data_IF_891728066789
#
_entry.id   IF_891728066789
#
_cell.length_a   1.000
_cell.length_b   1.000
_cell.length_c   1.000
_cell.angle_alpha   90.00
_cell.angle_beta   90.00
_cell.angle_gamma   90.00
#
_symmetry.space_group_name_H-M   'P 1'
#
loop_
_entity.id
_entity.type
_entity.pdbx_description
1 polymer ?
2 non-polymer ?
3 water ?
#
# COMPACT_ATOMS: atom_id res chain seq x y z
N UNK A 1 -21.62 20.80 -0.04
CA UNK A 1 -20.45 21.56 0.46
C UNK A 1 -19.89 22.41 -0.70
N UNK A 2 -19.45 23.61 -0.36
CA UNK A 2 -19.31 24.66 -1.35
C UNK A 2 -17.88 25.16 -1.47
N UNK A 3 -16.88 24.40 -1.06
CA UNK A 3 -15.49 24.80 -1.30
C UNK A 3 -15.14 24.60 -2.77
N UNK A 4 -14.41 25.51 -3.34
CA UNK A 4 -14.11 25.45 -4.74
C UNK A 4 -13.09 24.34 -4.96
N UNK A 5 -13.04 23.82 -6.18
CA UNK A 5 -12.03 22.84 -6.47
C UNK A 5 -10.66 23.52 -6.43
N UNK A 6 -10.54 24.74 -6.92
CA UNK A 6 -9.31 25.49 -6.74
C UNK A 6 -8.80 25.50 -5.27
N UNK A 7 -9.69 25.74 -4.33
CA UNK A 7 -9.32 25.77 -2.90
C UNK A 7 -8.94 24.37 -2.37
N UNK A 8 -9.68 23.34 -2.76
CA UNK A 8 -9.26 21.97 -2.42
C UNK A 8 -7.84 21.68 -2.91
N UNK A 9 -7.56 22.07 -4.16
CA UNK A 9 -6.31 21.70 -4.79
C UNK A 9 -5.20 22.41 -4.12
N UNK A 10 -5.47 23.63 -3.67
CA UNK A 10 -4.47 24.47 -3.04
C UNK A 10 -4.19 24.00 -1.61
N UNK A 11 -5.23 23.62 -0.91
CA UNK A 11 -5.04 23.05 0.42
C UNK A 11 -4.20 21.77 0.37
N UNK A 12 -4.57 20.84 -0.48
CA UNK A 12 -3.87 19.58 -0.51
C UNK A 12 -2.42 19.77 -1.02
N UNK A 13 -2.23 20.60 -2.03
CA UNK A 13 -0.89 20.93 -2.44
C UNK A 13 -0.06 21.40 -1.23
N UNK A 14 -0.68 22.22 -0.38
CA UNK A 14 0.08 22.88 0.67
C UNK A 14 0.48 21.88 1.75
N UNK A 15 -0.24 20.76 1.84
CA UNK A 15 0.11 19.73 2.82
C UNK A 15 1.44 19.10 2.38
N UNK A 16 1.63 18.87 1.09
CA UNK A 16 2.88 18.34 0.59
C UNK A 16 3.99 19.37 0.70
N UNK A 17 3.69 20.63 0.34
CA UNK A 17 4.65 21.77 0.48
C UNK A 17 5.10 21.90 1.92
N UNK A 18 4.18 21.90 2.89
CA UNK A 18 4.54 22.09 4.30
C UNK A 18 5.43 20.93 4.80
N UNK A 19 5.36 19.75 4.20
CA UNK A 19 6.17 18.60 4.65
C UNK A 19 7.49 18.57 3.90
N UNK A 20 7.77 19.62 3.16
CA UNK A 20 9.01 19.67 2.46
C UNK A 20 9.20 18.45 1.57
N UNK A 21 8.14 17.97 0.94
CA UNK A 21 8.33 16.88 0.01
C UNK A 21 7.72 17.17 -1.35
N UNK A 22 7.90 16.24 -2.28
CA UNK A 22 7.13 16.22 -3.49
C UNK A 22 6.25 15.00 -3.49
N UNK A 23 4.97 15.18 -3.77
CA UNK A 23 4.05 14.08 -3.74
C UNK A 23 2.80 14.31 -4.53
N UNK A 24 2.10 13.21 -4.72
CA UNK A 24 0.77 13.16 -5.26
C UNK A 24 -0.10 12.27 -4.40
N UNK A 25 -1.40 12.56 -4.38
CA UNK A 25 -2.41 11.63 -3.84
C UNK A 25 -3.56 11.50 -4.82
N UNK A 26 -3.81 10.28 -5.25
CA UNK A 26 -4.83 9.98 -6.21
C UNK A 26 -6.05 9.41 -5.51
N UNK A 27 -7.20 9.92 -5.90
CA UNK A 27 -8.46 9.53 -5.31
C UNK A 27 -9.33 8.96 -6.41
N UNK A 28 -10.00 7.86 -6.13
CA UNK A 28 -10.87 7.28 -7.11
C UNK A 28 -12.31 7.28 -6.59
N UNK A 29 -13.24 7.97 -7.27
CA UNK A 29 -14.70 7.90 -6.93
C UNK A 29 -15.43 7.23 -8.06
N UNK A 30 -15.89 6.01 -7.81
CA UNK A 30 -16.46 5.21 -8.86
C UNK A 30 -15.41 4.91 -9.91
N UNK A 31 -15.64 5.31 -11.15
CA UNK A 31 -14.66 5.12 -12.23
C UNK A 31 -13.67 6.30 -12.38
N UNK A 32 -13.92 7.41 -11.68
CA UNK A 32 -13.20 8.67 -11.87
C UNK A 32 -11.98 8.87 -10.95
N UNK A 33 -10.81 9.05 -11.55
CA UNK A 33 -9.59 9.35 -10.78
C UNK A 33 -9.37 10.79 -10.66
N UNK A 34 -8.97 11.26 -9.48
CA UNK A 34 -8.58 12.64 -9.30
C UNK A 34 -7.14 12.68 -8.73
N UNK A 35 -6.33 13.60 -9.20
CA UNK A 35 -4.94 13.71 -8.78
C UNK A 35 -4.74 15.00 -8.00
N UNK A 36 -4.29 14.92 -6.74
CA UNK A 36 -4.02 16.13 -5.95
C UNK A 36 -2.56 16.18 -5.47
N UNK A 37 -2.14 17.34 -5.02
CA UNK A 37 -0.81 17.44 -4.41
C UNK A 37 0.05 18.51 -5.01
N UNK A 38 1.37 18.40 -4.77
CA UNK A 38 2.37 19.33 -5.30
C UNK A 38 3.33 18.77 -6.34
N UNK A 39 3.04 17.58 -6.86
CA UNK A 39 3.81 17.09 -8.00
C UNK A 39 3.01 16.13 -8.83
N UNK A 40 2.08 16.68 -9.59
CA UNK A 40 1.02 15.87 -10.11
C UNK A 40 1.53 14.83 -11.09
N UNK A 41 2.65 15.13 -11.72
CA UNK A 41 3.17 14.29 -12.80
C UNK A 41 3.74 12.96 -12.24
N UNK A 42 3.91 12.88 -10.94
CA UNK A 42 4.21 11.63 -10.31
C UNK A 42 3.18 10.59 -10.55
N UNK A 43 2.01 10.95 -11.07
CA UNK A 43 0.88 10.02 -11.07
C UNK A 43 1.08 8.88 -12.05
N UNK A 44 1.77 9.12 -13.16
CA UNK A 44 1.94 8.03 -14.16
C UNK A 44 3.42 7.71 -14.29
N UNK A 45 4.19 8.04 -13.27
CA UNK A 45 5.55 7.58 -13.10
C UNK A 45 5.65 6.28 -12.26
N UNK A 46 6.63 5.47 -12.59
CA UNK A 46 6.85 4.17 -11.99
C UNK A 46 7.85 4.28 -10.84
N UNK A 47 7.53 3.62 -9.73
CA UNK A 47 8.41 3.47 -8.56
C UNK A 47 8.29 2.05 -7.99
N UNK A 48 9.28 1.65 -7.21
CA UNK A 48 9.22 0.30 -6.64
C UNK A 48 8.01 0.30 -5.69
N UNK A 49 7.29 -0.83 -5.60
CA UNK A 49 6.15 -0.87 -4.73
C UNK A 49 6.51 -0.90 -3.25
N UNK A 50 7.75 -1.27 -2.98
CA UNK A 50 8.22 -1.51 -1.63
C UNK A 50 7.18 -2.35 -0.86
N UNK A 51 6.89 -1.99 0.38
CA UNK A 51 5.98 -2.78 1.19
C UNK A 51 4.52 -2.70 0.80
N UNK A 52 4.14 -1.92 -0.22
CA UNK A 52 2.75 -2.03 -0.68
C UNK A 52 2.59 -3.44 -1.23
N UNK A 53 3.69 -4.04 -1.64
CA UNK A 53 3.62 -5.38 -2.18
C UNK A 53 3.19 -6.43 -1.13
N UNK A 54 3.33 -6.14 0.16
CA UNK A 54 2.84 -7.09 1.16
C UNK A 54 1.40 -7.49 0.93
N UNK A 55 0.58 -6.57 0.42
CA UNK A 55 -0.81 -6.88 0.11
C UNK A 55 -0.94 -8.01 -0.85
N UNK A 56 -0.15 -7.99 -1.92
CA UNK A 56 -0.28 -9.06 -2.93
C UNK A 56 0.40 -10.34 -2.46
N UNK A 57 1.56 -10.18 -1.84
CA UNK A 57 2.27 -11.32 -1.25
C UNK A 57 1.30 -12.12 -0.34
N UNK A 58 0.56 -11.42 0.54
CA UNK A 58 -0.37 -12.08 1.43
C UNK A 58 -1.44 -12.81 0.64
N UNK A 59 -1.94 -12.15 -0.41
CA UNK A 59 -3.05 -12.70 -1.21
C UNK A 59 -2.61 -14.00 -1.83
N UNK A 60 -1.42 -13.98 -2.42
CA UNK A 60 -0.84 -15.14 -3.08
C UNK A 60 -0.58 -16.32 -2.07
N UNK A 61 -0.03 -15.98 -0.90
CA UNK A 61 0.35 -16.96 0.09
C UNK A 61 -0.88 -17.67 0.64
N UNK A 62 -1.91 -16.89 0.93
CA UNK A 62 -3.15 -17.47 1.42
C UNK A 62 -3.85 -18.28 0.36
N UNK A 63 -3.97 -17.73 -0.85
CA UNK A 63 -4.72 -18.42 -1.88
C UNK A 63 -4.07 -19.79 -2.13
N UNK A 64 -2.76 -19.81 -2.13
CA UNK A 64 -2.03 -21.06 -2.37
C UNK A 64 -1.70 -21.86 -1.10
N UNK A 65 -2.36 -21.54 0.01
CA UNK A 65 -2.18 -22.32 1.24
C UNK A 65 -0.73 -22.41 1.68
N UNK A 66 0.05 -21.35 1.53
CA UNK A 66 1.37 -21.31 2.08
C UNK A 66 1.37 -20.89 3.53
N UNK A 67 0.22 -20.46 4.05
CA UNK A 67 0.14 -19.97 5.40
C UNK A 67 -1.32 -19.85 5.67
N UNK A 68 -1.69 -19.75 6.94
CA UNK A 68 -3.07 -19.39 7.32
C UNK A 68 -3.02 -18.10 8.06
N UNK A 69 -4.18 -17.55 8.35
CA UNK A 69 -4.21 -16.28 9.02
C UNK A 69 -3.99 -16.38 10.54
N UNK A 70 -4.01 -17.56 11.13
CA UNK A 70 -3.77 -17.68 12.57
C UNK A 70 -2.35 -18.19 12.88
N UNK A 71 -1.67 -18.64 11.85
CA UNK A 71 -0.34 -19.21 12.00
C UNK A 71 0.66 -18.21 12.58
N UNK A 72 1.53 -18.67 13.48
CA UNK A 72 2.44 -17.75 14.15
C UNK A 72 3.79 -17.94 13.54
N UNK A 73 4.34 -16.89 12.90
CA UNK A 73 5.66 -16.97 12.29
C UNK A 73 6.65 -16.60 13.39
N UNK A 74 7.47 -17.55 13.80
CA UNK A 74 8.35 -17.31 14.96
C UNK A 74 9.55 -16.46 14.61
N UNK A 75 9.89 -15.49 15.45
CA UNK A 75 11.15 -14.83 15.35
C UNK A 75 12.25 -15.88 15.50
N UNK A 76 13.22 -15.84 14.62
CA UNK A 76 14.26 -16.83 14.70
C UNK A 76 15.37 -16.40 15.67
N UNK A 77 15.23 -15.29 16.40
CA UNK A 77 16.27 -14.91 17.34
C UNK A 77 17.41 -14.04 16.76
N UNK A 78 17.54 -13.92 15.45
CA UNK A 78 18.54 -12.97 14.85
C UNK A 78 18.10 -11.51 14.98
N UNK A 79 19.06 -10.59 15.09
CA UNK A 79 18.78 -9.15 15.27
C UNK A 79 18.08 -8.74 14.00
N UNK A 80 17.09 -7.89 14.11
CA UNK A 80 16.31 -7.53 12.94
C UNK A 80 16.40 -6.03 12.87
N UNK A 81 16.15 -5.53 11.67
CA UNK A 81 16.39 -4.15 11.36
C UNK A 81 15.76 -3.29 12.41
N UNK A 82 14.53 -3.61 12.87
CA UNK A 82 13.81 -2.87 13.93
C UNK A 82 13.44 -3.83 15.10
N UNK A 83 13.58 -3.39 16.34
CA UNK A 83 13.35 -4.25 17.47
C UNK A 83 11.93 -4.67 17.57
N UNK A 84 11.04 -3.81 17.12
CA UNK A 84 9.63 -4.21 17.08
C UNK A 84 9.36 -5.47 16.20
N UNK A 85 10.28 -5.83 15.31
CA UNK A 85 10.12 -7.00 14.49
C UNK A 85 10.60 -8.23 15.23
N UNK A 86 11.25 -8.07 16.39
CA UNK A 86 11.86 -9.22 17.12
C UNK A 86 10.87 -9.97 18.03
N UNK A 87 9.85 -10.53 17.39
CA UNK A 87 8.75 -11.19 18.03
C UNK A 87 8.03 -12.04 16.99
N UNK A 88 7.19 -12.93 17.51
CA UNK A 88 6.50 -13.92 16.75
C UNK A 88 5.19 -13.26 16.32
N UNK A 89 4.78 -13.44 15.07
CA UNK A 89 3.61 -12.75 14.62
C UNK A 89 2.84 -13.49 13.55
N UNK A 90 1.57 -13.14 13.45
CA UNK A 90 0.72 -13.60 12.36
C UNK A 90 0.94 -12.71 11.15
N UNK A 91 0.43 -13.11 9.98
CA UNK A 91 0.53 -12.27 8.74
C UNK A 91 -0.08 -10.90 8.99
N UNK A 92 -1.15 -10.89 9.75
CA UNK A 92 -1.87 -9.65 10.05
C UNK A 92 -1.09 -8.71 10.94
N UNK A 93 -0.51 -9.25 12.01
CA UNK A 93 0.39 -8.45 12.86
C UNK A 93 1.60 -7.98 12.05
N UNK A 94 2.14 -8.84 11.20
CA UNK A 94 3.25 -8.47 10.36
C UNK A 94 2.90 -7.40 9.35
N UNK A 95 1.70 -7.44 8.79
CA UNK A 95 1.24 -6.38 7.87
C UNK A 95 1.29 -5.05 8.60
N UNK A 96 0.71 -5.03 9.79
CA UNK A 96 0.59 -3.81 10.59
C UNK A 96 1.97 -3.24 10.91
N UNK A 97 2.96 -4.08 11.18
CA UNK A 97 4.31 -3.63 11.48
C UNK A 97 5.20 -3.53 10.27
N UNK A 98 4.65 -3.94 9.12
CA UNK A 98 5.41 -4.02 7.85
C UNK A 98 6.70 -4.80 8.05
N UNK A 99 6.56 -5.97 8.68
CA UNK A 99 7.70 -6.83 9.02
C UNK A 99 8.20 -7.66 7.88
N UNK A 100 9.25 -7.17 7.20
CA UNK A 100 9.81 -7.86 6.01
C UNK A 100 10.16 -9.33 6.24
N UNK A 101 10.71 -9.66 7.40
CA UNK A 101 11.16 -11.04 7.53
C UNK A 101 10.03 -12.05 7.44
N UNK A 102 8.85 -11.69 7.94
CA UNK A 102 7.70 -12.58 7.80
C UNK A 102 7.26 -12.69 6.34
N UNK A 103 7.23 -11.56 5.67
CA UNK A 103 6.77 -11.53 4.31
C UNK A 103 7.77 -12.13 3.37
N UNK A 104 9.05 -12.10 3.73
CA UNK A 104 10.06 -12.80 2.98
C UNK A 104 9.98 -14.30 3.08
N UNK A 105 9.72 -14.79 4.31
CA UNK A 105 9.46 -16.23 4.52
C UNK A 105 8.27 -16.64 3.68
N UNK A 106 7.22 -15.85 3.71
CA UNK A 106 6.05 -16.23 2.94
C UNK A 106 6.34 -16.29 1.43
N UNK A 107 7.10 -15.30 0.95
CA UNK A 107 7.49 -15.27 -0.50
C UNK A 107 8.34 -16.50 -0.81
N UNK A 108 9.18 -16.88 0.11
CA UNK A 108 9.97 -18.09 -0.14
C UNK A 108 9.20 -19.37 -0.10
N UNK A 109 8.11 -19.42 0.66
CA UNK A 109 7.28 -20.64 0.65
C UNK A 109 6.56 -20.65 -0.70
N UNK A 110 6.08 -19.48 -1.09
CA UNK A 110 5.43 -19.38 -2.41
C UNK A 110 6.43 -19.79 -3.50
N UNK A 111 7.68 -19.35 -3.37
CA UNK A 111 8.71 -19.68 -4.36
C UNK A 111 8.64 -18.82 -5.63
N UNK A 112 9.80 -18.64 -6.25
CA UNK A 112 10.05 -17.64 -7.29
C UNK A 112 9.17 -17.84 -8.52
N UNK A 113 9.02 -19.10 -8.91
CA UNK A 113 8.22 -19.44 -10.04
C UNK A 113 6.76 -19.15 -9.84
N UNK A 114 6.20 -19.60 -8.74
CA UNK A 114 4.79 -19.38 -8.56
C UNK A 114 4.55 -17.89 -8.36
N UNK A 115 5.54 -17.21 -7.80
CA UNK A 115 5.39 -15.76 -7.50
C UNK A 115 5.32 -14.96 -8.82
N UNK A 116 6.26 -15.16 -9.75
CA UNK A 116 6.15 -14.62 -11.16
C UNK A 116 4.81 -14.90 -11.77
N UNK A 117 4.39 -16.13 -11.70
CA UNK A 117 3.12 -16.47 -12.32
C UNK A 117 2.00 -15.63 -11.74
N UNK A 118 2.00 -15.42 -10.42
CA UNK A 118 0.87 -14.75 -9.80
C UNK A 118 0.89 -13.27 -10.08
N UNK A 119 2.10 -12.74 -10.14
CA UNK A 119 2.28 -11.35 -10.42
C UNK A 119 1.91 -11.07 -11.90
N UNK A 120 2.37 -11.90 -12.85
CA UNK A 120 1.90 -11.82 -14.26
C UNK A 120 0.38 -11.95 -14.30
N UNK A 121 -0.19 -12.85 -13.53
CA UNK A 121 -1.63 -13.09 -13.59
C UNK A 121 -2.48 -11.96 -13.06
N UNK A 122 -2.01 -11.29 -12.00
CA UNK A 122 -2.75 -10.19 -11.40
C UNK A 122 -2.42 -8.90 -12.20
N UNK A 123 -1.49 -8.99 -13.14
CA UNK A 123 -1.10 -7.79 -13.84
C UNK A 123 -0.74 -6.65 -12.90
N UNK A 124 0.20 -6.84 -11.97
CA UNK A 124 0.49 -5.86 -10.93
C UNK A 124 1.69 -5.09 -11.37
N UNK A 125 1.51 -3.78 -11.54
CA UNK A 125 2.58 -2.92 -12.01
C UNK A 125 3.09 -3.30 -13.40
N UNK A 126 4.38 -3.28 -13.54
CA UNK A 126 4.92 -3.67 -14.79
C UNK A 126 5.06 -5.23 -14.82
N UNK A 127 4.62 -5.90 -13.74
CA UNK A 127 4.61 -7.36 -13.64
C UNK A 127 5.97 -8.05 -13.85
N UNK A 128 7.12 -7.40 -13.55
CA UNK A 128 8.45 -8.06 -13.68
C UNK A 128 9.09 -8.35 -12.32
N UNK A 129 9.16 -9.61 -11.89
CA UNK A 129 9.79 -9.84 -10.59
C UNK A 129 11.19 -10.42 -10.69
N UNK A 130 11.61 -10.78 -11.91
CA UNK A 130 13.00 -11.18 -12.16
C UNK A 130 13.33 -12.52 -11.51
N UNK A 131 14.49 -12.62 -10.84
CA UNK A 131 15.01 -13.92 -10.34
C UNK A 131 15.41 -13.97 -8.85
N UNK A 132 15.04 -12.95 -8.06
CA UNK A 132 15.17 -13.03 -6.61
C UNK A 132 13.81 -12.82 -5.88
N UNK A 133 13.26 -13.91 -5.29
CA UNK A 133 11.87 -13.99 -4.67
C UNK A 133 11.85 -13.25 -3.33
N UNK A 134 12.99 -13.31 -2.61
CA UNK A 134 13.19 -12.77 -1.26
C UNK A 134 13.15 -11.21 -1.24
N UNK A 135 13.41 -10.61 -2.41
CA UNK A 135 13.67 -9.16 -2.55
C UNK A 135 13.64 -8.75 -4.03
N UNK A 136 12.44 -8.41 -4.53
CA UNK A 136 12.26 -7.74 -5.86
C UNK A 136 11.30 -6.57 -5.82
N UNK A 137 10.86 -6.21 -4.62
CA UNK A 137 9.76 -5.27 -4.35
C UNK A 137 10.28 -3.98 -3.71
N UNK A 139 13.58 -2.99 -4.77
CA UNK A 139 14.93 -2.74 -5.33
C UNK A 139 14.98 -3.02 -6.81
N UNK A 140 13.81 -3.16 -7.43
CA UNK A 140 13.70 -3.53 -8.84
C UNK A 140 13.74 -5.04 -8.91
N UNK A 141 13.35 -5.62 -10.05
CA UNK A 141 12.90 -4.96 -11.28
C UNK A 141 11.42 -4.51 -11.29
N UNK A 142 10.66 -4.86 -10.27
CA UNK A 142 9.22 -4.56 -10.31
C UNK A 142 8.99 -3.06 -10.00
N UNK A 143 8.16 -2.39 -10.80
CA UNK A 143 7.76 -1.02 -10.55
C UNK A 143 6.30 -0.84 -10.80
N UNK A 144 5.77 0.25 -10.25
CA UNK A 144 4.35 0.51 -10.38
C UNK A 144 4.07 2.02 -10.23
N UNK A 145 3.02 2.50 -10.89
CA UNK A 145 2.59 3.92 -10.80
C UNK A 145 1.55 4.16 -9.72
N UNK A 146 1.43 5.40 -9.26
CA UNK A 146 0.38 5.66 -8.34
C UNK A 146 -1.03 5.35 -8.90
N UNK A 147 -1.21 5.52 -10.19
CA UNK A 147 -2.51 5.20 -10.79
C UNK A 147 -2.75 3.67 -10.70
N UNK A 148 -1.76 2.86 -11.09
CA UNK A 148 -1.86 1.44 -10.89
C UNK A 148 -2.13 1.03 -9.43
N UNK A 149 -1.47 1.69 -8.48
CA UNK A 149 -1.72 1.33 -7.08
C UNK A 149 -3.12 1.62 -6.61
N UNK A 150 -3.68 2.76 -7.02
CA UNK A 150 -5.03 3.10 -6.61
C UNK A 150 -6.01 2.16 -7.27
N UNK A 151 -5.75 1.74 -8.50
CA UNK A 151 -6.59 0.78 -9.16
C UNK A 151 -6.51 -0.63 -8.55
N UNK A 152 -5.34 -0.99 -8.01
CA UNK A 152 -5.18 -2.22 -7.27
C UNK A 152 -5.98 -2.15 -6.00
N UNK A 153 -5.92 -1.03 -5.29
CA UNK A 153 -6.71 -0.87 -4.11
C UNK A 153 -8.20 -0.93 -4.39
N UNK A 154 -8.61 -0.32 -5.48
CA UNK A 154 -10.00 -0.34 -5.86
C UNK A 154 -10.49 -1.77 -6.08
N UNK A 155 -9.75 -2.53 -6.88
CA UNK A 155 -10.02 -3.93 -7.08
C UNK A 155 -10.18 -4.69 -5.76
N UNK A 156 -9.19 -4.52 -4.88
CA UNK A 156 -9.16 -5.29 -3.66
C UNK A 156 -10.34 -4.91 -2.82
N UNK A 157 -10.61 -3.60 -2.70
CA UNK A 157 -11.74 -3.16 -1.91
C UNK A 157 -13.09 -3.74 -2.35
N UNK A 158 -13.24 -4.00 -3.64
CA UNK A 158 -14.47 -4.50 -4.21
C UNK A 158 -14.35 -5.96 -4.58
N UNK A 159 -13.28 -6.61 -4.14
CA UNK A 159 -13.16 -8.06 -4.32
C UNK A 159 -13.16 -8.44 -5.76
N UNK A 160 -12.57 -7.59 -6.59
CA UNK A 160 -12.38 -7.93 -7.99
C UNK A 160 -11.09 -8.60 -8.37
N UNK A 161 -10.12 -8.75 -7.48
CA UNK A 161 -8.88 -9.38 -7.95
C UNK A 161 -9.16 -10.86 -8.21
N UNK A 162 -8.32 -11.55 -9.01
CA UNK A 162 -8.54 -12.96 -9.27
C UNK A 162 -8.03 -13.92 -8.15
N UNK A 163 -8.71 -13.86 -7.02
CA UNK A 163 -8.44 -14.68 -5.89
C UNK A 163 -9.81 -14.92 -5.26
N UNK A 164 -9.89 -15.98 -4.47
CA UNK A 164 -11.13 -16.28 -3.79
C UNK A 164 -11.59 -15.09 -3.00
N UNK A 165 -12.89 -15.00 -2.88
CA UNK A 165 -13.49 -14.00 -2.08
C UNK A 165 -12.93 -14.01 -0.71
N UNK A 166 -12.73 -15.20 -0.13
CA UNK A 166 -12.35 -15.25 1.26
C UNK A 166 -10.88 -14.90 1.45
N UNK A 167 -10.02 -15.25 0.49
CA UNK A 167 -8.68 -14.76 0.49
C UNK A 167 -8.67 -13.19 0.61
N UNK A 168 -9.50 -12.53 -0.18
CA UNK A 168 -9.51 -11.04 -0.26
C UNK A 168 -10.03 -10.42 1.00
N UNK A 169 -11.03 -11.05 1.60
CA UNK A 169 -11.53 -10.57 2.87
C UNK A 169 -10.49 -10.73 3.95
N UNK A 170 -9.77 -11.85 3.95
CA UNK A 170 -8.82 -12.13 5.01
C UNK A 170 -7.74 -11.05 4.96
N UNK A 171 -7.26 -10.78 3.74
CA UNK A 171 -6.24 -9.71 3.57
C UNK A 171 -6.77 -8.33 3.92
N UNK A 172 -8.02 -8.04 3.58
CA UNK A 172 -8.54 -6.69 3.86
C UNK A 172 -8.57 -6.43 5.33
N UNK A 173 -8.87 -7.48 6.06
CA UNK A 173 -8.97 -7.41 7.51
C UNK A 173 -7.63 -7.05 8.15
N UNK A 174 -6.53 -7.53 7.56
CA UNK A 174 -5.18 -7.13 7.98
C UNK A 174 -4.81 -5.66 7.80
N UNK A 175 -5.62 -4.90 7.06
CA UNK A 175 -5.22 -3.57 6.57
C UNK A 175 -5.90 -2.45 7.29
N UNK A 176 -6.78 -2.73 8.24
CA UNK A 176 -7.45 -1.67 8.97
C UNK A 176 -6.49 -0.89 9.84
N UNK A 177 -6.33 0.41 9.58
CA UNK A 177 -5.37 1.21 10.32
C UNK A 177 -5.98 2.37 11.08
N UNK A 178 -7.21 2.73 10.82
CA UNK A 178 -7.81 3.87 11.47
C UNK A 178 -9.31 3.85 11.31
N UNK A 179 -10.00 4.26 12.37
CA UNK A 179 -11.43 4.59 12.28
C UNK A 179 -11.61 6.06 12.63
N UNK A 180 -12.35 6.80 11.81
CA UNK A 180 -12.56 8.21 12.05
C UNK A 180 -14.02 8.58 11.78
N UNK A 181 -14.73 9.00 12.81
CA UNK A 181 -16.09 9.49 12.64
C UNK A 181 -16.92 8.60 11.73
N UNK A 182 -16.98 7.30 12.05
CA UNK A 182 -17.81 6.35 11.28
C UNK A 182 -17.15 5.74 10.05
N UNK A 183 -16.01 6.32 9.64
CA UNK A 183 -15.31 5.86 8.47
C UNK A 183 -14.15 4.94 8.87
N UNK A 184 -13.91 3.92 8.07
CA UNK A 184 -12.74 3.08 8.27
C UNK A 184 -11.75 3.28 7.17
N UNK A 185 -10.50 3.44 7.56
CA UNK A 185 -9.42 3.56 6.60
C UNK A 185 -8.59 2.28 6.61
N UNK A 186 -8.58 1.61 5.46
CA UNK A 186 -7.74 0.45 5.15
C UNK A 186 -6.60 0.84 4.26
N UNK A 187 -5.38 0.45 4.56
CA UNK A 187 -4.25 0.88 3.75
C UNK A 187 -2.98 0.18 4.19
N UNK A 188 -2.03 0.15 3.25
CA UNK A 188 -0.69 -0.29 3.45
C UNK A 188 0.36 0.76 3.03
N UNK A 189 1.34 0.97 3.90
CA UNK A 189 2.43 1.89 3.70
C UNK A 189 3.56 1.20 3.04
N UNK A 190 4.43 2.02 2.47
CA UNK A 190 5.61 1.54 1.74
C UNK A 190 6.70 2.59 1.88
N UNK A 191 7.95 2.13 1.99
CA UNK A 191 9.08 3.05 2.04
C UNK A 191 10.25 2.37 1.36
N UNK A 192 10.55 2.77 0.15
CA UNK A 192 11.57 2.13 -0.63
C UNK A 192 12.79 3.01 -0.75
N UNK A 193 13.96 2.37 -0.76
CA UNK A 193 15.26 3.03 -0.99
C UNK A 193 15.58 2.93 -2.46
N UNK A 194 15.98 4.00 -3.08
CA UNK A 194 15.94 4.03 -4.54
C UNK A 194 17.28 4.30 -5.15
N UNK A 195 17.26 4.40 -6.49
CA UNK A 195 18.30 5.03 -7.32
C UNK A 195 19.03 6.14 -6.56
N UNK A 196 18.54 7.38 -6.66
CA UNK A 196 19.09 8.50 -5.87
C UNK A 196 18.13 9.00 -4.78
N UNK A 197 16.84 8.64 -4.86
CA UNK A 197 15.86 9.03 -3.83
C UNK A 197 15.15 7.83 -3.14
N UNK A 198 14.24 8.15 -2.20
CA UNK A 198 13.38 7.20 -1.52
C UNK A 198 11.91 7.49 -1.77
N UNK A 199 11.15 6.46 -2.08
CA UNK A 199 9.72 6.60 -2.31
C UNK A 199 8.91 6.25 -1.08
N UNK A 200 7.89 7.05 -0.84
CA UNK A 200 6.95 6.84 0.28
C UNK A 200 5.57 6.57 -0.33
N UNK A 201 4.87 5.55 0.18
CA UNK A 201 3.54 5.16 -0.26
C UNK A 201 2.56 5.07 0.89
N UNK A 202 1.29 5.34 0.61
CA UNK A 202 0.19 4.86 1.45
C UNK A 202 -1.03 4.66 0.53
N UNK A 203 -1.40 3.39 0.37
CA UNK A 203 -2.33 2.92 -0.62
C UNK A 203 -3.39 2.08 0.11
N UNK A 204 -4.64 2.41 -0.14
CA UNK A 204 -5.77 1.81 0.54
C UNK A 204 -7.10 2.37 0.07
N UNK A 205 -8.07 2.35 0.98
CA UNK A 205 -9.38 2.94 0.73
C UNK A 205 -10.05 3.40 2.00
N UNK A 206 -11.01 4.31 1.86
CA UNK A 206 -11.88 4.65 2.94
C UNK A 206 -13.18 3.88 2.75
N UNK A 207 -13.61 3.19 3.81
CA UNK A 207 -14.96 2.60 3.84
C UNK A 207 -15.86 3.49 4.70
N UNK A 208 -16.76 4.19 4.06
CA UNK A 208 -17.66 5.11 4.78
C UNK A 208 -18.81 4.31 5.42
N UNK A 209 -19.44 4.90 6.44
CA UNK A 209 -20.62 4.33 7.11
C UNK A 209 -21.61 3.76 6.13
N UNK A 210 -21.98 4.53 5.11
CA UNK A 210 -22.98 4.05 4.17
C UNK A 210 -22.51 2.87 3.33
N UNK A 211 -21.28 2.42 3.49
CA UNK A 211 -20.77 1.32 2.66
C UNK A 211 -19.95 1.70 1.42
N UNK A 212 -20.03 2.96 0.93
CA UNK A 212 -19.22 3.39 -0.25
C UNK A 212 -17.73 3.31 0.11
N UNK A 213 -16.95 2.77 -0.82
CA UNK A 213 -15.48 2.67 -0.69
C UNK A 213 -14.79 3.64 -1.61
N UNK A 214 -14.00 4.54 -1.03
CA UNK A 214 -13.14 5.44 -1.82
C UNK A 214 -11.63 5.14 -1.73
N UNK A 215 -11.11 4.51 -2.78
CA UNK A 215 -9.72 4.18 -2.86
C UNK A 215 -8.80 5.40 -3.05
N UNK A 216 -7.58 5.27 -2.55
CA UNK A 216 -6.56 6.33 -2.67
C UNK A 216 -5.15 5.73 -2.73
N UNK A 217 -4.23 6.54 -3.24
CA UNK A 217 -2.83 6.16 -3.17
C UNK A 217 -2.05 7.41 -3.05
N UNK A 218 -1.40 7.52 -1.91
CA UNK A 218 -0.46 8.57 -1.71
C UNK A 218 0.94 8.06 -2.14
N UNK A 219 1.68 8.93 -2.80
CA UNK A 219 3.04 8.65 -3.24
C UNK A 219 3.85 9.91 -3.14
N UNK A 220 4.93 9.89 -2.37
CA UNK A 220 5.78 11.04 -2.21
C UNK A 220 7.25 10.64 -2.05
N UNK A 221 8.17 11.60 -2.08
CA UNK A 221 9.56 11.23 -1.83
C UNK A 221 9.83 11.49 -0.36
N UNK A 222 10.41 10.48 0.27
CA UNK A 222 10.80 10.49 1.68
C UNK A 222 12.23 11.08 1.75
N UNK A 223 12.48 11.88 2.77
CA UNK A 223 13.80 12.43 2.99
C UNK A 223 14.31 12.11 4.39
N UNK A 224 15.64 12.17 4.53
CA UNK A 224 16.33 11.89 5.80
C UNK A 224 15.71 12.76 6.87
N UNK A 225 15.36 12.13 7.99
CA UNK A 225 14.73 12.85 9.10
C UNK A 225 13.22 13.04 9.00
N UNK A 226 12.58 12.31 8.08
CA UNK A 226 11.14 12.36 7.95
C UNK A 226 10.60 11.16 8.70
N UNK A 227 9.55 11.35 9.46
CA UNK A 227 8.86 10.23 10.10
C UNK A 227 7.91 9.58 9.07
N UNK A 228 7.68 8.29 9.21
CA UNK A 228 6.84 7.54 8.27
C UNK A 228 5.41 8.02 8.33
N UNK A 229 5.03 8.53 9.50
CA UNK A 229 3.66 8.93 9.80
C UNK A 229 3.25 10.21 9.08
N UNK A 230 4.19 10.95 8.52
CA UNK A 230 3.87 12.04 7.61
C UNK A 230 2.96 11.54 6.46
N UNK A 231 3.13 10.28 6.05
CA UNK A 231 2.40 9.76 4.93
C UNK A 231 0.95 9.67 5.31
N UNK A 232 0.74 9.20 6.53
CA UNK A 232 -0.57 9.16 7.19
C UNK A 232 -1.20 10.54 7.40
N UNK A 233 -0.43 11.47 7.95
CA UNK A 233 -0.96 12.80 8.27
C UNK A 233 -1.49 13.46 7.00
N UNK A 234 -0.69 13.42 5.94
CA UNK A 234 -1.06 14.08 4.71
C UNK A 234 -2.28 13.38 4.10
N UNK A 235 -2.38 12.08 4.28
CA UNK A 235 -3.48 11.32 3.73
C UNK A 235 -4.78 11.70 4.43
N UNK A 236 -4.70 11.88 5.74
CA UNK A 236 -5.91 12.08 6.54
C UNK A 236 -6.38 13.49 6.33
N UNK A 237 -5.45 14.43 6.38
CA UNK A 237 -5.74 15.79 6.00
C UNK A 237 -6.40 15.94 4.63
N UNK A 238 -5.93 15.21 3.63
CA UNK A 238 -6.43 15.33 2.28
C UNK A 238 -7.81 14.80 2.21
N UNK A 239 -8.04 13.61 2.78
CA UNK A 239 -9.33 12.99 2.73
C UNK A 239 -10.29 13.81 3.58
N UNK A 240 -9.81 14.46 4.63
CA UNK A 240 -10.68 15.30 5.40
C UNK A 240 -11.07 16.54 4.60
N UNK A 241 -10.07 17.19 4.03
CA UNK A 241 -10.33 18.35 3.19
C UNK A 241 -11.40 18.04 2.13
N UNK A 242 -11.38 16.85 1.56
CA UNK A 242 -12.28 16.56 0.46
C UNK A 242 -13.63 16.09 0.97
N UNK A 243 -13.77 16.00 2.29
CA UNK A 243 -14.96 15.47 2.92
C UNK A 243 -15.17 13.98 2.73
N UNK A 244 -14.12 13.25 2.44
CA UNK A 244 -14.24 11.81 2.28
C UNK A 244 -14.26 11.16 3.68
N UNK A 245 -13.60 11.79 4.63
CA UNK A 245 -13.77 11.41 6.04
C UNK A 245 -14.08 12.61 6.90
#
# INVERSE_FOLDING_TARGET
>A
MHISSQQHEKAIKSYFDEAQTQGVIIIKEGKNLSTYGNALARANKEYVPASTFKMLNALIGLENHKATTNEIFKWDGKKRTYPMWEKDMTLGEAMALSADPVYQELARRTGLELMQKEVKRVNFGNTNIGTQVDNFWLVGPLKITPVQEVNFADDLAHNRLPFKLETQEEVKKMLLIKEVNGSKIYAKSGWGMGVTSQVGWLTGWVEQANGKKIPFSLNLEMKEGMSGSIRNEITYKSLENLGII
#
